data_IF_587342592529
#
_entry.id   IF_587342592529
#
_cell.length_a   1.000
_cell.length_b   1.000
_cell.length_c   1.000
_cell.angle_alpha   90.00
_cell.angle_beta   90.00
_cell.angle_gamma   90.00
#
_symmetry.space_group_name_H-M   'P 1'
#
loop_
_entity.id
_entity.type
_entity.pdbx_description
1 polymer ?
#
# COMPACT_ATOMS: atom_id res chain seq x y z
N UNK A 1 -43.94 -18.83 2.77
CA UNK A 1 -43.55 -17.68 4.29
C UNK A 1 -42.15 -17.87 5.13
N UNK A 2 -41.22 -19.04 4.95
CA UNK A 2 -39.87 -19.40 5.70
C UNK A 2 -39.40 -18.28 4.90
N UNK A 3 -39.52 -18.89 3.42
CA UNK A 3 -38.39 -18.29 2.83
C UNK A 3 -37.67 -16.64 2.56
N UNK A 4 -39.24 -15.89 2.82
CA UNK A 4 -39.12 -14.46 3.46
C UNK A 4 -38.34 -13.97 3.98
N UNK A 5 -38.74 -14.55 5.51
CA UNK A 5 -38.17 -14.38 6.47
C UNK A 5 -36.57 -14.27 6.86
N UNK A 6 -35.93 -15.85 6.44
CA UNK A 6 -34.48 -15.58 6.09
C UNK A 6 -33.99 -14.62 5.28
N UNK A 7 -34.59 -14.05 4.34
CA UNK A 7 -33.99 -13.42 3.38
C UNK A 7 -33.52 -11.89 4.14
N UNK A 8 -34.91 -11.33 4.83
CA UNK A 8 -34.61 -10.34 5.23
C UNK A 8 -33.67 -10.18 6.36
N UNK A 9 -33.75 -11.37 7.71
CA UNK A 9 -32.29 -11.63 8.42
C UNK A 9 -31.03 -11.66 7.93
N UNK A 10 -30.99 -12.15 6.17
CA UNK A 10 -29.78 -12.11 6.14
C UNK A 10 -29.16 -10.89 5.37
N UNK A 11 -30.37 -10.06 4.62
CA UNK A 11 -30.49 -8.85 4.18
C UNK A 11 -29.84 -7.67 6.02
N UNK A 12 -30.41 -8.08 6.48
CA UNK A 12 -30.00 -6.70 8.22
C UNK A 12 -28.59 -7.34 8.24
N UNK A 13 -28.45 -8.47 8.46
CA UNK A 13 -27.08 -9.07 8.99
C UNK A 13 -25.82 -8.36 7.56
N UNK A 14 -26.17 -8.80 6.58
CA UNK A 14 -24.57 -8.06 5.37
C UNK A 14 -24.91 -6.61 5.80
N UNK A 15 -25.87 -5.97 5.76
CA UNK A 15 -26.18 -4.45 5.92
C UNK A 15 -25.59 -3.86 7.04
N UNK A 16 -25.89 -4.74 8.35
CA UNK A 16 -24.73 -4.27 9.59
C UNK A 16 -23.44 -4.42 9.52
N UNK A 17 -22.95 -5.48 8.10
CA UNK A 17 -21.23 -5.96 8.37
C UNK A 17 -20.87 -4.84 7.35
N UNK A 18 -21.96 -4.22 6.64
CA UNK A 18 -21.73 -3.49 5.59
C UNK A 18 -21.17 -1.64 6.21
N UNK A 19 -21.80 -1.46 7.19
CA UNK A 19 -22.12 -0.63 7.98
C UNK A 19 -21.03 -0.39 8.98
N UNK A 20 -20.63 -1.62 9.67
CA UNK A 20 -19.33 -2.03 10.66
C UNK A 20 -18.45 -1.35 9.56
N UNK A 21 -18.10 -1.59 8.41
CA UNK A 21 -16.56 -1.72 7.63
C UNK A 21 -16.66 0.08 7.30
N UNK A 22 -17.88 0.35 6.75
CA UNK A 22 -17.83 1.57 5.85
C UNK A 22 -17.57 2.53 7.33
N UNK A 23 -17.94 2.11 8.57
CA UNK A 23 -17.95 3.09 9.59
C UNK A 23 -16.13 3.16 10.20
N UNK A 24 -15.57 1.95 10.22
CA UNK A 24 -13.73 1.94 10.52
C UNK A 24 -13.44 2.82 9.21
N UNK A 25 -13.71 2.46 7.75
CA UNK A 25 -12.83 3.38 6.57
C UNK A 25 -13.14 4.75 6.97
N UNK A 26 -14.57 4.86 7.24
CA UNK A 26 -14.65 6.56 7.53
C UNK A 26 -13.78 7.07 8.53
N UNK A 27 -13.81 6.60 9.82
CA UNK A 27 -13.14 7.12 10.84
C UNK A 27 -11.16 6.66 10.03
N UNK A 28 -11.09 5.94 9.95
CA UNK A 28 -9.31 5.93 9.52
C UNK A 28 -9.35 7.42 8.77
N UNK A 29 -9.77 7.44 7.36
CA UNK A 29 -9.77 8.28 6.47
C UNK A 29 -10.03 9.84 7.22
N UNK A 30 -10.88 9.71 8.04
CA UNK A 30 -11.11 11.23 9.02
C UNK A 30 -9.77 11.29 10.44
N UNK A 31 -9.44 10.49 10.10
CA UNK A 31 -7.83 10.50 11.60
C UNK A 31 -6.62 10.39 10.66
N UNK A 32 -6.73 9.96 9.52
CA UNK A 32 -5.91 10.10 9.08
C UNK A 32 -5.57 11.54 7.75
N UNK A 33 -6.23 12.03 7.95
CA UNK A 33 -6.19 13.33 7.07
C UNK A 33 -6.13 14.30 8.29
N UNK A 34 -6.69 14.32 9.32
CA UNK A 34 -5.86 15.23 10.41
C UNK A 34 -5.02 14.97 10.98
N UNK A 35 -4.49 13.77 10.72
CA UNK A 35 -2.98 13.21 11.21
C UNK A 35 -1.84 13.65 9.57
N UNK A 36 -2.49 13.70 8.65
CA UNK A 36 -1.46 14.65 7.75
C UNK A 36 -1.51 15.78 7.69
N UNK A 37 -2.19 16.25 7.82
CA UNK A 37 -2.65 18.07 8.11
C UNK A 37 -1.61 17.91 9.06
N UNK A 38 -1.59 17.62 10.31
CA UNK A 38 -0.61 18.35 11.59
C UNK A 38 1.04 17.76 11.16
N UNK A 39 1.33 16.67 10.47
CA UNK A 39 2.83 16.46 9.86
C UNK A 39 3.00 17.82 9.35
N UNK A 40 2.24 17.99 7.57
CA UNK A 40 2.59 19.03 7.03
C UNK A 40 2.64 20.23 7.89
N UNK A 41 2.04 20.63 9.18
CA UNK A 41 2.03 21.78 9.52
C UNK A 41 3.45 22.21 10.54
N UNK A 42 4.11 20.51 11.07
CA UNK A 42 4.73 20.45 11.37
C UNK A 42 6.67 20.31 10.48
N UNK A 43 5.99 20.56 9.44
CA UNK A 43 6.93 20.37 8.70
C UNK A 43 7.87 18.79 8.34
N UNK A 44 7.20 17.71 8.91
CA UNK A 44 7.57 16.21 8.71
C UNK A 44 8.42 15.82 7.45
N UNK A 45 7.14 16.12 6.44
CA UNK A 45 7.84 15.74 5.39
C UNK A 45 9.22 16.39 4.46
N UNK A 46 9.14 17.21 5.49
CA UNK A 46 10.82 18.27 4.47
C UNK A 46 12.03 17.81 5.60
N UNK A 47 11.33 17.38 6.83
CA UNK A 47 12.52 17.42 7.75
C UNK A 47 12.63 15.55 7.26
N UNK A 48 11.90 14.89 6.61
CA UNK A 48 12.38 13.63 6.21
C UNK A 48 12.80 13.43 5.02
N UNK A 49 12.58 14.35 4.13
CA UNK A 49 13.06 14.92 2.61
C UNK A 49 14.97 15.18 3.19
N UNK A 50 14.97 16.24 4.10
CA UNK A 50 16.97 16.34 4.35
C UNK A 50 17.19 15.57 4.99
N UNK A 51 16.62 14.44 5.67
CA UNK A 51 17.17 13.69 6.38
C UNK A 51 17.22 12.70 5.44
N UNK A 52 16.80 11.98 4.14
CA UNK A 52 16.73 11.38 3.13
C UNK A 52 17.69 11.49 2.42
N UNK A 53 17.83 12.89 1.78
CA UNK A 53 19.18 13.35 1.06
C UNK A 53 20.07 13.48 1.63
N UNK A 54 20.37 14.00 2.89
CA UNK A 54 21.31 13.61 3.53
C UNK A 54 22.41 12.80 3.60
N UNK A 55 21.78 11.52 3.34
CA UNK A 55 22.28 10.38 3.27
C UNK A 55 22.87 9.78 2.04
N UNK A 56 22.08 10.50 1.21
CA UNK A 56 22.92 10.20 -0.31
C UNK A 56 22.28 11.09 -0.92
N UNK A 57 23.00 11.81 -2.36
CA UNK A 57 22.86 12.55 -3.25
C UNK A 57 22.55 11.93 -4.59
N UNK A 58 22.68 10.50 -4.46
CA UNK A 58 22.55 9.55 -5.77
C UNK A 58 20.84 8.75 -5.83
N UNK A 59 19.77 9.80 -6.63
CA UNK A 59 18.62 9.46 -6.90
C UNK A 59 17.89 7.90 -6.96
N UNK A 60 18.82 7.13 -7.41
CA UNK A 60 18.84 5.54 -7.55
C UNK A 60 18.67 5.25 -6.53
N UNK A 61 19.15 5.61 -5.49
CA UNK A 61 19.20 5.11 -3.51
C UNK A 61 18.46 5.55 -2.68
N UNK A 62 17.96 7.02 -3.23
CA UNK A 62 16.79 7.45 -2.93
C UNK A 62 15.75 6.86 -3.44
N UNK A 63 15.26 6.19 -4.46
CA UNK A 63 14.27 5.59 -5.11
C UNK A 63 14.14 3.81 -4.45
N UNK A 64 15.40 3.13 -4.42
CA UNK A 64 15.48 1.81 -3.70
C UNK A 64 15.14 2.49 -2.15
N UNK A 65 15.59 3.09 -1.33
CA UNK A 65 15.28 3.60 -0.08
C UNK A 65 13.91 3.33 0.58
N UNK A 66 13.09 4.34 -0.34
CA UNK A 66 11.66 4.61 -0.52
C UNK A 66 10.87 3.34 -0.77
N UNK A 67 11.22 2.57 -1.45
CA UNK A 67 10.83 1.01 -1.29
C UNK A 67 11.12 0.53 -0.55
N UNK A 68 12.01 0.42 -0.05
CA UNK A 68 12.54 -0.26 1.33
C UNK A 68 11.40 0.19 2.32
N UNK A 69 11.24 1.20 2.84
CA UNK A 69 10.50 1.83 3.33
C UNK A 69 9.22 1.34 3.42
N UNK A 70 8.68 2.04 2.40
CA UNK A 70 7.07 1.17 2.25
C UNK A 70 6.93 -0.22 1.51
N UNK A 71 8.14 -1.35 1.75
CA UNK A 71 8.29 -2.49 1.78
C UNK A 71 7.74 -3.00 3.33
N UNK A 72 8.57 -2.34 4.23
CA UNK A 72 8.78 -3.13 5.19
C UNK A 72 7.73 -2.29 6.44
N UNK A 73 6.72 -0.73 5.81
CA UNK A 73 5.29 -0.30 6.46
C UNK A 73 4.30 -1.91 5.97
N UNK A 74 4.88 -2.03 4.47
CA UNK A 74 3.89 -2.90 3.80
C UNK A 74 3.66 -4.18 4.98
N UNK A 75 4.57 -4.49 5.32
CA UNK A 75 4.48 -5.74 6.10
C UNK A 75 3.85 -5.96 7.36
N UNK A 76 3.65 -4.92 7.66
CA UNK A 76 2.98 -4.11 9.18
C UNK A 76 2.16 -4.23 9.60
N UNK A 77 1.52 -2.83 8.54
CA UNK A 77 0.45 -2.34 8.55
C UNK A 77 -0.40 -2.63 6.87
N UNK A 78 -1.31 -2.21 6.94
CA UNK A 78 -2.67 -2.45 5.94
C UNK A 78 -2.72 -1.41 5.08
N UNK A 79 -2.93 -1.92 3.92
CA UNK A 79 -2.70 -0.80 2.66
C UNK A 79 -3.26 0.63 2.98
N UNK A 80 -4.42 0.75 3.39
CA UNK A 80 -5.21 2.12 3.46
C UNK A 80 -5.04 2.70 4.90
N UNK A 81 -4.61 2.19 5.53
CA UNK A 81 -3.48 3.20 6.75
C UNK A 81 -2.21 3.81 5.50
N UNK A 82 -1.59 2.95 5.28
CA UNK A 82 -0.14 3.35 4.61
C UNK A 82 -0.61 4.57 3.47
N UNK A 83 -1.76 3.96 2.60
CA UNK A 83 -1.59 5.22 1.28
C UNK A 83 -2.11 6.54 2.43
N UNK A 84 -2.79 6.46 3.39
CA UNK A 84 -3.09 7.86 3.89
C UNK A 84 -2.22 8.50 4.80
N UNK A 85 -1.20 7.51 5.41
CA UNK A 85 -0.26 8.54 6.17
C UNK A 85 1.20 8.72 5.30
N UNK A 86 1.99 7.78 4.31
CA UNK A 86 2.87 7.11 4.14
C UNK A 86 3.15 8.71 2.51
N UNK A 87 2.08 8.34 1.95
CA UNK A 87 1.93 8.80 1.09
C UNK A 87 2.28 10.32 1.26
N UNK A 88 1.49 11.41 1.85
CA UNK A 88 1.65 12.29 2.27
C UNK A 88 3.24 13.14 2.39
N UNK A 89 4.16 12.07 3.26
CA UNK A 89 5.31 11.81 3.33
C UNK A 89 6.23 12.19 2.77
N UNK A 90 6.06 11.26 2.28
CA UNK A 90 7.25 10.25 0.51
C UNK A 90 7.12 10.56 -0.48
N UNK A 91 5.37 11.06 -0.64
CA UNK A 91 5.61 11.92 -2.21
C UNK A 91 6.70 13.26 -2.74
N UNK A 92 6.71 14.14 -1.30
CA UNK A 92 7.93 15.32 -1.39
C UNK A 92 8.81 14.74 -2.04
N UNK A 93 9.66 13.56 -1.39
CA UNK A 93 10.58 13.39 -0.98
C UNK A 93 10.33 12.37 -2.93
N UNK A 94 9.96 11.61 -3.29
CA UNK A 94 9.66 11.18 -4.47
C UNK A 94 9.96 12.26 -5.97
N UNK A 95 9.15 13.16 -5.45
CA UNK A 95 9.25 14.26 -6.62
C UNK A 95 10.08 15.57 -6.61
N UNK A 96 11.20 15.35 -5.75
CA UNK A 96 12.33 16.07 -5.61
C UNK A 96 13.35 15.31 -6.30
N UNK A 97 13.22 14.12 -6.18
CA UNK A 97 14.12 13.32 -6.89
C UNK A 97 14.09 13.07 -8.43
N UNK A 98 12.36 13.53 -9.35
CA UNK A 98 11.82 13.45 -10.55
C UNK A 98 10.95 12.24 -10.69
N UNK A 99 10.90 11.80 -9.27
CA UNK A 99 9.38 10.49 -9.86
C UNK A 99 8.31 11.47 -9.75
N UNK A 100 7.35 10.73 -11.04
CA UNK A 100 6.41 11.23 -11.22
C UNK A 100 5.10 10.91 -10.12
N UNK A 101 4.38 11.46 -9.50
CA UNK A 101 3.23 11.38 -8.40
C UNK A 101 2.58 10.16 -9.19
N UNK A 102 2.12 9.56 -10.32
CA UNK A 102 1.63 8.70 -10.55
C UNK A 102 2.25 7.48 -10.61
N UNK A 103 3.78 7.57 -10.89
CA UNK A 103 4.42 6.45 -10.76
C UNK A 103 4.96 6.25 -9.63
N UNK A 104 4.84 7.02 -8.30
CA UNK A 104 5.16 6.69 -7.34
C UNK A 104 4.00 5.88 -6.38
N UNK A 105 2.58 6.77 -6.67
CA UNK A 105 1.25 6.08 -6.64
C UNK A 105 0.89 4.38 -6.91
N UNK A 106 1.65 4.61 -8.20
CA UNK A 106 1.89 3.00 -8.80
C UNK A 106 3.08 2.03 -7.89
N UNK A 107 3.86 2.79 -7.27
CA UNK A 107 4.94 2.14 -6.65
C UNK A 107 4.42 1.78 -5.04
N UNK A 108 3.57 2.98 -4.35
CA UNK A 108 3.37 2.59 -3.27
C UNK A 108 2.02 1.20 -3.28
N UNK A 109 1.33 1.08 -4.05
CA UNK A 109 0.78 -0.12 -4.24
C UNK A 109 1.16 -1.13 -4.50
N UNK A 110 1.86 -1.37 -5.03
CA UNK A 110 2.36 -2.52 -5.41
C UNK A 110 3.44 -2.89 -4.58
N UNK A 111 4.35 -2.09 -3.70
CA UNK A 111 5.00 -2.16 -2.23
C UNK A 111 3.76 -2.65 -1.51
N UNK A 112 2.59 -1.83 -0.61
CA UNK A 112 1.41 -2.67 -0.24
C UNK A 112 1.16 -3.93 -0.37
N UNK A 113 0.61 -4.51 -1.96
CA UNK A 113 1.00 -5.62 -2.14
C UNK A 113 1.46 -6.83 -1.87
N UNK A 114 3.11 -6.06 -2.12
CA UNK A 114 3.84 -7.48 -1.60
C UNK A 114 4.07 -7.42 -0.12
N UNK A 115 3.75 -6.19 0.23
CA UNK A 115 4.04 -6.36 2.07
C UNK A 115 2.76 -7.05 2.44
N UNK A 116 1.57 -6.78 1.88
CA UNK A 116 0.46 -7.93 2.50
C UNK A 116 0.95 -9.41 2.33
N UNK A 117 1.86 -9.59 1.39
CA UNK A 117 2.07 -11.21 0.83
C UNK A 117 3.56 -11.53 1.78
N UNK A 118 3.91 -10.42 2.66
CA UNK A 118 5.22 -11.04 3.35
C UNK A 118 4.99 -11.15 4.25
N UNK A 119 6.02 -12.39 4.79
CA UNK A 119 5.71 -12.56 7.00
C UNK A 119 6.80 -10.96 6.94
N UNK A 120 6.39 -10.53 8.40
CA UNK A 120 5.42 -11.29 9.52
C UNK A 120 4.14 -11.39 9.71
N UNK A 121 3.60 -10.28 9.18
CA UNK A 121 1.93 -10.13 9.24
C UNK A 121 1.22 -11.03 8.09
N UNK A 122 1.70 -10.54 6.68
CA UNK A 122 0.90 -11.17 5.90
C UNK A 122 -0.45 -11.10 6.00
N UNK A 123 -1.26 -10.46 6.08
CA UNK A 123 -2.68 -10.86 6.23
C UNK A 123 -3.31 -11.71 5.35
N UNK A 124 -2.87 -11.65 3.84
CA UNK A 124 -3.46 -12.44 2.56
C UNK A 124 -3.14 -13.94 2.52
N UNK A 125 -1.82 -14.15 3.30
CA UNK A 125 -0.93 -15.46 3.30
C UNK A 125 -1.87 -15.82 4.80
N UNK A 126 -1.81 -15.61 6.05
CA UNK A 126 -2.96 -15.99 6.92
C UNK A 126 -4.58 -16.32 6.08
N UNK A 127 -5.12 -15.79 5.45
CA UNK A 127 -6.44 -16.15 4.67
C UNK A 127 -6.18 -17.01 4.03
N UNK A 128 -5.48 -17.29 3.05
CA UNK A 128 -4.71 -18.42 2.31
C UNK A 128 -4.46 -19.81 2.79
N UNK A 129 -3.68 -19.71 3.90
CA UNK A 129 -3.04 -20.98 4.74
C UNK A 129 -4.59 -21.18 5.28
N UNK A 130 -5.40 -20.80 5.81
CA UNK A 130 -6.74 -20.92 6.22
C UNK A 130 -7.97 -21.64 5.51
N UNK A 131 -7.76 -21.37 4.34
CA UNK A 131 -8.92 -21.35 3.01
C UNK A 131 -8.07 -22.84 2.34
N UNK A 132 -6.97 -22.57 2.65
CA UNK A 132 -6.46 -24.07 1.65
C UNK A 132 -6.43 -24.98 2.96
N UNK A 133 -6.39 -25.27 3.99
CA UNK A 133 -6.04 -25.63 4.95
C UNK A 133 -4.30 -26.61 4.95
N UNK A 134 -3.91 -25.85 4.86
CA UNK A 134 -2.06 -26.22 4.72
C UNK A 134 -1.31 -25.63 5.77
N UNK A 135 -0.05 -25.86 6.51
CA UNK A 135 0.34 -24.96 7.00
C UNK A 135 1.21 -24.10 6.43
N UNK A 136 1.34 -22.80 6.94
CA UNK A 136 1.45 -21.41 6.19
C UNK A 136 3.10 -21.05 5.92
N UNK A 137 3.94 -22.11 6.46
CA UNK A 137 4.83 -21.92 6.11
C UNK A 137 5.58 -22.66 4.49
N UNK A 138 4.26 -23.93 4.06
CA UNK A 138 4.46 -24.30 3.31
C UNK A 138 3.63 -22.98 2.19
N UNK A 139 2.75 -22.39 2.52
CA UNK A 139 1.97 -21.35 1.66
C UNK A 139 2.96 -20.33 1.41
N UNK A 140 3.99 -20.02 2.29
CA UNK A 140 4.84 -19.04 2.10
C UNK A 140 6.27 -19.97 0.94
N UNK A 141 6.62 -20.99 1.07
CA UNK A 141 7.34 -21.61 0.34
C UNK A 141 7.04 -21.76 -1.31
N UNK A 142 5.86 -21.66 -1.04
CA UNK A 142 4.90 -21.93 -2.64
C UNK A 142 4.71 -20.57 -3.79
N UNK A 143 5.17 -19.22 -2.48
CA UNK A 143 4.41 -18.06 -3.28
C UNK A 143 5.99 -17.73 -3.57
N UNK A 144 7.25 -18.45 -3.32
CA UNK A 144 8.22 -17.41 -3.21
C UNK A 144 9.17 -17.32 -4.12
N UNK A 145 8.63 -18.12 -5.29
CA UNK A 145 8.80 -17.71 -7.26
C UNK A 145 8.25 -16.46 -7.42
N UNK A 146 6.71 -16.38 -7.19
CA UNK A 146 5.71 -14.53 -7.47
C UNK A 146 6.33 -13.91 -6.56
N UNK A 147 7.29 -13.91 -5.76
CA UNK A 147 7.98 -12.79 -5.05
C UNK A 147 9.03 -12.52 -5.66
N UNK A 148 9.84 -13.15 -6.27
CA UNK A 148 10.56 -12.60 -7.24
C UNK A 148 10.40 -11.47 -8.08
N UNK A 149 8.97 -12.12 -9.28
CA UNK A 149 8.54 -11.70 -9.91
C UNK A 149 7.99 -10.15 -9.53
N UNK A 150 7.39 -9.98 -8.30
CA UNK A 150 7.18 -8.98 -8.11
C UNK A 150 7.93 -7.76 -7.56
N UNK A 151 9.11 -8.34 -7.15
CA UNK A 151 10.41 -7.62 -6.95
C UNK A 151 10.82 -7.24 -7.96
N UNK A 152 10.77 -7.65 -9.23
CA UNK A 152 11.48 -7.56 -10.21
C UNK A 152 10.42 -6.21 -11.30
N UNK A 153 9.10 -6.44 -11.05
CA UNK A 153 8.01 -5.78 -11.65
C UNK A 153 8.39 -4.18 -11.02
N UNK A 154 8.34 -4.41 -9.49
CA UNK A 154 8.65 -2.89 -8.93
C UNK A 154 9.59 -2.41 -9.30
N UNK A 155 10.98 -3.02 -9.64
CA UNK A 155 12.16 -2.31 -9.99
C UNK A 155 11.84 -2.16 -11.30
N UNK A 156 11.11 -2.43 -11.93
CA UNK A 156 10.74 -1.97 -13.49
C UNK A 156 10.17 -0.96 -13.49
N UNK A 157 9.18 -0.94 -12.48
CA UNK A 157 8.13 0.50 -12.54
C UNK A 157 8.84 1.66 -11.96
N UNK A 158 9.87 1.45 -10.65
CA UNK A 158 11.30 2.35 -9.99
C UNK A 158 11.62 3.09 -11.63
N UNK A 159 12.19 2.28 -12.07
CA UNK A 159 13.41 2.98 -13.17
C UNK A 159 13.07 2.89 -14.54
N UNK A 160 11.91 2.63 -15.18
CA UNK A 160 11.60 2.40 -16.24
C UNK A 160 9.89 3.32 -16.05
N UNK A 161 10.11 4.83 -16.39
CA UNK A 161 8.62 5.79 -15.86
C UNK A 161 8.02 5.57 -17.00
N UNK A 162 7.85 5.04 -18.44
CA UNK A 162 7.72 4.80 -19.56
C UNK A 162 6.20 4.06 -19.57
N UNK A 163 6.87 2.96 -18.27
CA UNK A 163 5.92 1.64 -18.23
C UNK A 163 4.39 2.43 -17.68
N UNK A 164 4.73 3.37 -16.54
CA UNK A 164 3.77 3.87 -15.56
C UNK A 164 3.30 5.17 -16.14
N UNK A 165 3.65 5.68 -17.05
CA UNK A 165 3.21 6.89 -17.54
C UNK A 165 2.45 6.73 -19.11
N UNK A 166 3.28 5.74 -19.56
CA UNK A 166 2.49 5.40 -20.64
C UNK A 166 0.52 5.55 -21.16
N UNK A 167 0.37 5.06 -20.30
CA UNK A 167 -1.50 4.86 -20.38
C UNK A 167 -1.84 6.11 -19.57
N UNK A 168 -1.34 6.99 -18.75
CA UNK A 168 -2.23 8.30 -18.69
C UNK A 168 -1.97 9.00 -19.98
N UNK A 169 -0.61 9.40 -20.09
CA UNK A 169 -0.64 9.82 -21.98
C UNK A 169 -0.56 9.68 -22.50
N UNK A 170 -1.69 8.16 -22.74
CA UNK A 170 -2.19 8.47 -23.82
C UNK A 170 -4.01 8.88 -23.94
N UNK A 171 -4.12 8.43 -22.35
CA UNK A 171 -5.59 9.07 -22.23
C UNK A 171 -5.43 10.78 -21.78
N UNK A 172 -4.84 11.02 -21.55
CA UNK A 172 -4.65 12.87 -20.83
C UNK A 172 -4.62 13.76 -21.92
N UNK A 173 -5.46 13.69 -22.69
CA UNK A 173 -5.82 14.23 -24.08
C UNK A 173 -7.02 14.92 -24.12
#
# INVERSE_FOLDING_TARGET
>A
LQSRGLGDVYKRQVLGECVDTLSIVLILIATSSIFGYCLTRLHVPDLAAQAIVGLTDNPILIALLLNLILLVLGCIMDMAPIILIATPILLPIATSIGIDPIQFGIMVVLNCGIGLLTPPVGAVLFIGSAVAKIPMEKVVKATLPFYLCMIITLLLITFVPGISLWLPSVFAH
#
